data_IF_206353915493
#
_entry.id   IF_206353915493
#
_cell.length_a   1.000
_cell.length_b   1.000
_cell.length_c   1.000
_cell.angle_alpha   90.00
_cell.angle_beta   90.00
_cell.angle_gamma   90.00
#
_symmetry.space_group_name_H-M   'P 1'
#
loop_
_entity.id
_entity.type
_entity.pdbx_description
1 polymer ?
#
# COMPACT_ATOMS: atom_id res chain seq x y z
N UNK A 1 34.60 -30.11 39.81
CA UNK A 1 34.17 -29.28 39.18
C UNK A 1 33.10 -29.45 38.80
N UNK A 2 32.03 -28.58 39.01
CA UNK A 2 30.60 -29.32 38.66
C UNK A 2 30.41 -28.70 37.33
N UNK A 3 29.60 -29.62 37.00
CA UNK A 3 29.42 -29.69 35.13
C UNK A 3 28.19 -28.93 35.46
N UNK A 4 28.00 -27.47 34.41
CA UNK A 4 27.13 -26.78 34.28
C UNK A 4 25.60 -27.65 33.82
N UNK A 5 24.60 -28.12 34.25
CA UNK A 5 23.71 -28.27 34.08
C UNK A 5 23.36 -27.58 32.72
N UNK A 6 22.96 -28.29 31.30
CA UNK A 6 22.63 -27.16 30.28
C UNK A 6 21.02 -26.28 30.44
N UNK A 7 21.16 -25.51 30.34
CA UNK A 7 19.45 -24.78 30.89
C UNK A 7 18.49 -25.07 30.31
N UNK A 8 16.93 -25.18 30.74
CA UNK A 8 16.19 -25.62 30.18
C UNK A 8 15.70 -25.33 28.70
N UNK A 9 15.06 -25.92 27.76
CA UNK A 9 14.96 -24.61 26.49
C UNK A 9 13.52 -23.53 26.93
N UNK A 10 13.07 -23.81 28.28
CA UNK A 10 12.26 -22.63 28.30
C UNK A 10 13.23 -21.40 29.01
N UNK A 11 13.83 -21.77 29.71
CA UNK A 11 14.74 -20.88 30.29
C UNK A 11 15.91 -20.24 28.88
N UNK A 12 16.16 -20.87 28.06
CA UNK A 12 16.96 -20.44 26.97
C UNK A 12 16.07 -19.54 25.88
N UNK A 13 14.69 -19.79 25.78
CA UNK A 13 13.40 -19.31 25.36
C UNK A 13 13.66 -17.83 25.85
N UNK A 14 13.15 -17.57 27.42
CA UNK A 14 13.29 -16.59 27.81
C UNK A 14 14.60 -15.48 27.74
N UNK A 15 15.90 -16.22 28.36
CA UNK A 15 17.02 -15.69 28.06
C UNK A 15 16.97 -14.56 26.00
N UNK A 16 16.37 -15.06 25.54
CA UNK A 16 16.29 -14.65 23.98
C UNK A 16 15.39 -13.68 23.87
N UNK A 17 14.05 -13.98 24.66
CA UNK A 17 13.27 -12.65 24.79
C UNK A 17 14.11 -12.21 25.39
N UNK A 18 13.91 -11.77 26.62
CA UNK A 18 14.93 -10.73 27.13
C UNK A 18 15.88 -9.69 26.55
N UNK A 19 16.92 -10.33 26.18
CA UNK A 19 17.86 -10.27 24.97
C UNK A 19 17.52 -9.00 24.25
N UNK A 20 16.17 -9.65 23.31
CA UNK A 20 15.97 -8.96 22.22
C UNK A 20 15.31 -8.05 23.01
N UNK A 21 14.49 -7.77 23.69
CA UNK A 21 14.00 -6.36 24.73
C UNK A 21 14.84 -5.34 25.00
N UNK A 22 16.08 -5.71 25.76
CA UNK A 22 17.34 -5.29 25.57
C UNK A 22 17.75 -4.33 24.80
N UNK A 23 18.26 -5.28 23.26
CA UNK A 23 18.03 -4.75 22.48
C UNK A 23 17.30 -3.50 21.63
N UNK A 24 16.25 -3.60 21.77
CA UNK A 24 15.44 -2.42 21.72
C UNK A 24 15.03 -1.60 22.23
N UNK A 25 15.23 -1.44 23.30
CA UNK A 25 15.76 -0.64 24.64
C UNK A 25 16.96 0.13 23.95
N UNK A 26 18.11 -0.59 24.02
CA UNK A 26 19.20 0.14 23.30
C UNK A 26 19.03 1.03 21.68
N UNK A 27 18.21 0.38 20.92
CA UNK A 27 18.23 0.96 19.77
C UNK A 27 16.83 2.35 20.23
N UNK A 28 17.02 2.26 21.25
CA UNK A 28 15.82 4.12 21.44
C UNK A 28 14.52 3.69 21.13
N UNK A 29 13.96 2.28 20.82
CA UNK A 29 12.87 1.90 20.64
C UNK A 29 11.56 2.35 22.21
N UNK A 30 10.65 3.05 21.65
CA UNK A 30 9.48 3.61 22.56
C UNK A 30 8.67 1.95 23.00
N UNK A 31 8.63 2.12 24.27
CA UNK A 31 7.76 1.22 25.55
C UNK A 31 6.46 0.23 24.46
N UNK A 32 5.67 1.12 23.74
CA UNK A 32 4.95 0.15 22.75
C UNK A 32 5.62 -0.31 21.54
N UNK A 33 6.55 0.27 21.12
CA UNK A 33 7.52 -0.74 20.21
C UNK A 33 8.64 -1.54 20.27
N UNK A 34 8.28 -2.14 22.05
CA UNK A 34 9.31 -3.16 22.19
C UNK A 34 8.64 -4.11 23.06
N UNK A 35 7.30 -4.16 22.71
CA UNK A 35 6.35 -4.87 23.58
C UNK A 35 6.73 -6.79 23.14
N UNK A 36 6.35 -8.00 23.54
CA UNK A 36 6.63 -9.04 23.31
C UNK A 36 6.42 -9.16 22.40
N UNK A 37 5.50 -8.85 21.42
CA UNK A 37 5.43 -9.15 19.68
C UNK A 37 6.92 -8.80 19.01
N UNK A 38 7.28 -6.82 19.33
CA UNK A 38 8.12 -6.53 18.90
C UNK A 38 9.64 -7.84 19.11
N UNK A 39 9.67 -7.81 20.18
CA UNK A 39 10.63 -8.93 20.60
C UNK A 39 10.41 -10.69 20.02
N UNK A 40 9.68 -10.71 19.75
CA UNK A 40 9.40 -12.10 18.88
C UNK A 40 9.64 -12.13 17.45
N UNK A 41 9.06 -11.04 16.58
CA UNK A 41 9.31 -10.33 15.47
C UNK A 41 11.16 -10.52 14.89
N UNK A 42 11.58 -9.31 16.21
CA UNK A 42 13.12 -8.94 16.18
C UNK A 42 14.03 -10.76 15.87
N UNK A 43 13.57 -11.41 16.85
CA UNK A 43 14.34 -13.19 17.28
C UNK A 43 14.26 -13.78 15.56
N UNK A 44 12.98 -13.60 15.04
CA UNK A 44 12.66 -14.29 13.63
C UNK A 44 13.17 -13.58 12.40
N UNK A 45 12.87 -11.92 12.98
CA UNK A 45 14.41 -11.26 11.37
C UNK A 45 15.38 -11.65 11.67
N UNK A 46 16.04 -12.18 12.79
CA UNK A 46 17.32 -12.38 12.75
C UNK A 46 17.63 -13.69 12.98
N UNK A 47 16.62 -14.66 12.69
CA UNK A 47 16.55 -16.33 13.07
C UNK A 47 16.99 -16.35 14.20
N UNK A 48 17.25 -15.71 15.45
CA UNK A 48 18.03 -16.20 16.59
C UNK A 48 16.94 -17.07 17.29
N UNK A 49 17.51 -18.61 17.40
CA UNK A 49 16.48 -19.29 18.27
C UNK A 49 17.31 -19.68 19.63
N UNK A 50 16.77 -20.03 20.42
CA UNK A 50 16.77 -20.28 21.65
C UNK A 50 18.64 -20.45 21.82
N UNK A 51 18.91 -21.32 20.97
CA UNK A 51 20.67 -22.41 20.94
C UNK A 51 21.31 -21.60 19.77
N UNK A 52 20.93 -20.68 19.46
CA UNK A 52 21.54 -19.78 18.21
C UNK A 52 22.13 -18.36 18.78
N UNK A 53 23.58 -18.07 18.57
CA UNK A 53 23.89 -16.69 19.26
C UNK A 53 23.74 -15.50 18.11
N UNK A 54 23.85 -14.67 19.09
CA UNK A 54 23.33 -13.22 18.05
C UNK A 54 24.94 -13.45 17.02
N UNK A 55 25.85 -13.60 16.82
CA UNK A 55 26.69 -13.66 16.20
C UNK A 55 26.64 -14.38 14.91
N UNK A 56 25.92 -15.67 15.05
CA UNK A 56 25.44 -16.19 13.89
C UNK A 56 23.97 -15.72 13.26
N UNK A 57 23.58 -14.44 13.68
CA UNK A 57 22.06 -14.00 13.24
C UNK A 57 22.36 -13.88 11.52
N UNK A 58 20.97 -13.87 11.02
CA UNK A 58 20.81 -13.66 9.53
C UNK A 58 19.93 -13.11 9.30
N UNK A 59 19.41 -12.87 8.21
CA UNK A 59 18.78 -11.46 7.29
C UNK A 59 17.58 -12.75 6.48
N UNK A 60 16.48 -13.29 6.64
CA UNK A 60 15.92 -14.27 5.98
C UNK A 60 14.45 -12.69 5.10
N UNK A 61 13.86 -13.29 4.40
CA UNK A 61 13.34 -12.82 3.50
C UNK A 61 12.17 -13.36 4.34
N UNK A 62 10.82 -12.34 4.80
CA UNK A 62 10.12 -13.21 5.53
C UNK A 62 8.98 -12.26 5.47
N UNK A 63 7.68 -12.68 5.22
CA UNK A 63 6.58 -12.00 5.39
C UNK A 63 5.67 -12.54 7.09
N UNK A 64 4.79 -11.67 7.03
CA UNK A 64 4.24 -11.59 8.02
C UNK A 64 3.47 -12.98 8.86
N UNK A 65 2.79 -14.06 7.76
CA UNK A 65 2.57 -14.98 8.39
C UNK A 65 4.10 -16.14 8.49
N UNK A 66 5.05 -16.55 7.60
CA UNK A 66 5.93 -16.49 7.93
C UNK A 66 6.80 -16.43 9.53
N UNK A 67 7.00 -15.49 9.47
CA UNK A 67 7.53 -14.73 11.01
C UNK A 67 6.36 -15.68 12.26
N UNK A 68 4.83 -15.14 12.12
CA UNK A 68 4.44 -16.00 13.05
C UNK A 68 4.07 -17.48 13.39
N UNK A 69 4.41 -18.25 11.50
CA UNK A 69 5.06 -19.43 12.09
C UNK A 69 6.32 -20.06 12.53
N UNK A 70 7.37 -19.16 12.07
CA UNK A 70 8.52 -19.16 12.40
C UNK A 70 8.56 -19.10 14.01
N UNK A 71 7.95 -18.32 14.80
CA UNK A 71 7.58 -17.72 15.89
C UNK A 71 7.22 -18.91 17.20
N UNK A 72 6.23 -19.76 16.73
CA UNK A 72 5.71 -20.40 17.17
C UNK A 72 6.20 -21.79 17.33
N UNK A 73 6.99 -21.94 16.51
CA UNK A 73 7.78 -23.46 15.96
C UNK A 73 9.03 -22.94 16.98
N UNK A 74 9.50 -22.19 17.13
CA UNK A 74 11.09 -21.90 17.78
C UNK A 74 10.98 -21.46 19.65
N UNK A 75 9.95 -20.78 19.43
CA UNK A 75 9.73 -20.09 20.80
C UNK A 75 8.16 -20.70 21.26
N UNK A 76 7.24 -21.51 20.85
CA UNK A 76 5.74 -22.25 21.09
C UNK A 76 5.21 -20.84 21.39
N UNK A 77 5.12 -19.48 20.82
CA UNK A 77 4.20 -18.81 21.13
C UNK A 77 3.26 -18.55 19.54
N UNK A 78 1.34 -18.81 19.99
CA UNK A 78 0.98 -19.14 18.51
C UNK A 78 0.21 -18.00 18.76
N UNK A 79 0.67 -17.12 17.42
CA UNK A 79 -0.88 -16.31 17.03
C UNK A 79 -2.43 -16.61 16.57
N UNK A 80 -2.98 -15.62 16.67
CA UNK A 80 -4.13 -15.95 16.20
C UNK A 80 -4.36 -15.26 14.53
N UNK A 81 -4.90 -16.19 13.40
CA UNK A 81 -4.97 -15.38 12.15
C UNK A 81 -5.18 -14.22 12.17
N UNK A 82 -5.81 -13.52 12.49
CA UNK A 82 -6.74 -11.84 12.59
C UNK A 82 -5.10 -11.13 13.49
N UNK A 83 -4.62 -11.91 13.90
CA UNK A 83 -2.68 -11.04 14.97
C UNK A 83 -2.12 -10.60 13.73
N UNK A 84 -2.03 -10.91 12.42
CA UNK A 84 -1.28 -10.69 11.14
C UNK A 84 -1.24 -9.08 11.54
N UNK A 85 -2.09 -8.40 11.39
CA UNK A 85 -1.97 -7.13 11.59
C UNK A 85 -1.33 -6.55 12.81
N UNK A 86 -1.63 -7.10 13.65
CA UNK A 86 -1.13 -6.69 14.97
C UNK A 86 0.76 -6.89 14.56
N UNK A 87 0.74 -7.46 14.24
CA UNK A 87 2.25 -7.84 14.05
C UNK A 87 3.30 -7.03 13.38
N UNK A 88 2.08 -6.76 12.11
CA UNK A 88 2.32 -5.61 11.23
C UNK A 88 2.26 -4.02 12.01
N UNK A 89 1.59 -4.01 12.51
CA UNK A 89 1.14 -2.65 13.32
C UNK A 89 2.22 -1.83 14.43
N UNK A 90 2.26 -3.15 15.19
CA UNK A 90 2.77 -2.67 16.67
C UNK A 90 4.21 -3.13 16.62
N UNK A 91 5.16 -4.02 15.61
CA UNK A 91 6.18 -4.07 15.48
C UNK A 91 6.92 -3.69 14.21
N UNK A 92 6.64 -4.70 12.82
CA UNK A 92 7.33 -4.68 12.05
C UNK A 92 7.16 -3.10 11.00
N UNK A 93 5.77 -2.25 11.18
CA UNK A 93 5.93 -0.85 11.03
C UNK A 93 6.91 0.28 11.45
N UNK A 94 7.19 -0.24 12.59
CA UNK A 94 8.38 0.71 13.80
C UNK A 94 9.57 0.48 13.10
N UNK A 95 10.18 -1.14 12.86
CA UNK A 95 11.34 -1.51 12.62
C UNK A 95 11.30 -0.64 11.23
N UNK A 96 10.85 -0.59 10.45
CA UNK A 96 10.78 0.16 8.78
C UNK A 96 10.88 1.36 9.14
N UNK A 97 10.22 1.92 9.77
CA UNK A 97 10.44 3.26 9.92
C UNK A 97 11.55 3.80 10.71
N UNK A 98 11.79 3.19 11.40
CA UNK A 98 13.55 3.11 12.28
C UNK A 98 14.61 2.80 11.01
N UNK A 99 14.44 2.69 9.96
CA UNK A 99 15.40 1.55 8.76
C UNK A 99 15.73 0.48 9.13
N UNK A 100 15.51 0.07 10.07
CA UNK A 100 15.86 -1.21 10.74
C UNK A 100 16.04 -2.52 10.10
N UNK A 101 14.72 -2.45 9.22
CA UNK A 101 14.57 -3.43 7.77
C UNK A 101 14.26 -2.84 6.83
N UNK A 102 14.80 -3.64 5.31
CA UNK A 102 14.37 -3.58 4.06
C UNK A 102 12.96 -4.12 3.95
N UNK A 103 11.91 -3.54 3.78
CA UNK A 103 10.76 -3.57 2.60
C UNK A 103 11.36 -3.96 1.00
N UNK A 104 10.22 -5.71 1.14
CA UNK A 104 10.70 -5.83 -0.72
C UNK A 104 12.06 -6.13 -1.25
N UNK A 105 13.19 -6.40 -0.27
CA UNK A 105 14.46 -6.40 -1.12
C UNK A 105 14.53 -7.65 -2.47
N UNK A 106 13.89 -8.18 -2.56
CA UNK A 106 13.78 -8.98 -3.55
C UNK A 106 13.26 -8.37 -4.78
N UNK A 107 12.14 -7.80 -4.77
CA UNK A 107 11.34 -6.39 -5.13
C UNK A 107 11.27 -5.26 -4.80
N UNK A 108 11.54 -4.63 -5.12
CA UNK A 108 11.54 -2.75 -4.88
C UNK A 108 9.96 -2.72 -5.24
N UNK A 109 9.93 -2.88 -6.57
CA UNK A 109 8.51 -2.83 -7.25
C UNK A 109 7.16 -3.11 -6.66
N UNK A 110 7.18 -4.26 -5.86
CA UNK A 110 5.98 -4.81 -5.10
C UNK A 110 5.17 -3.40 -4.57
N UNK A 111 3.64 -4.27 -5.15
CA UNK A 111 2.47 -3.05 -3.84
C UNK A 111 2.87 -2.95 -3.13
N UNK A 112 2.91 -2.19 -2.51
CA UNK A 112 2.24 -1.84 -0.75
C UNK A 112 1.28 -2.52 -0.55
N UNK A 113 -0.05 -2.89 -0.77
CA UNK A 113 -0.77 -3.76 -0.14
C UNK A 113 -0.51 -5.09 -0.58
N UNK A 114 0.63 -5.50 -1.28
CA UNK A 114 0.56 -7.09 -1.89
C UNK A 114 0.62 -8.14 -0.65
N UNK A 115 -0.05 -9.13 -0.46
CA UNK A 115 0.14 -10.29 0.20
C UNK A 115 1.21 -11.01 0.37
N UNK A 116 2.05 -10.77 -0.66
CA UNK A 116 3.30 -11.55 -0.78
C UNK A 116 4.47 -10.07 -0.39
N UNK A 117 4.02 -9.27 0.16
CA UNK A 117 5.72 -8.38 1.24
C UNK A 117 5.91 -8.82 2.05
N UNK A 118 7.31 -8.97 2.15
CA UNK A 118 8.69 -9.29 2.79
C UNK A 118 9.55 -8.21 3.57
N UNK A 119 10.07 -8.63 4.55
CA UNK A 119 10.80 -8.39 5.35
C UNK A 119 11.83 -8.27 5.65
N UNK A 120 13.32 -8.31 5.74
CA UNK A 120 14.84 -8.85 6.07
C UNK A 120 15.18 -7.05 7.01
N UNK A 121 16.38 -7.76 7.92
CA UNK A 121 17.19 -6.55 8.27
C UNK A 121 17.61 -6.18 8.00
N UNK A 122 18.13 -4.95 7.63
CA UNK A 122 18.77 -3.51 6.85
C UNK A 122 20.46 -4.42 7.05
N UNK A 123 21.43 -4.52 6.25
CA UNK A 123 22.78 -4.72 6.41
C UNK A 123 23.34 -4.07 7.88
N UNK A 124 23.59 -2.75 7.91
CA UNK A 124 23.77 -2.33 9.04
C UNK A 124 23.46 -2.50 10.35
N UNK A 125 21.73 -2.94 10.50
CA UNK A 125 21.04 -3.69 11.75
C UNK A 125 21.54 -4.99 11.62
N UNK A 126 22.07 -5.67 11.13
CA UNK A 126 22.07 -7.31 11.06
C UNK A 126 23.50 -7.52 11.29
N UNK A 127 24.34 -6.16 10.82
CA UNK A 127 26.00 -6.60 11.86
C UNK A 127 26.17 -5.94 13.18
N UNK A 128 25.19 -4.88 13.68
CA UNK A 128 25.29 -4.90 14.89
C UNK A 128 24.16 -6.00 15.73
N UNK A 129 23.40 -6.30 15.12
CA UNK A 129 22.60 -7.19 15.89
C UNK A 129 23.99 -8.72 16.04
N UNK A 130 24.75 -8.75 15.36
CA UNK A 130 25.65 -9.64 15.44
C UNK A 130 27.25 -9.92 16.60
N UNK A 131 26.96 -8.04 16.77
CA UNK A 131 27.91 -7.98 18.32
C UNK A 131 27.01 -8.19 19.45
N UNK A 132 26.13 -8.04 19.67
CA UNK A 132 25.43 -7.99 20.89
C UNK A 132 25.79 -9.37 22.13
N UNK A 133 26.55 -8.62 22.94
CA UNK A 133 26.74 -9.59 24.00
C UNK A 133 28.68 -9.51 23.85
N UNK A 134 28.88 -9.13 22.72
CA UNK A 134 30.72 -9.20 22.32
C UNK A 134 31.08 -7.47 23.44
N UNK A 135 32.07 -7.28 23.30
CA UNK A 135 32.80 -5.94 24.07
C UNK A 135 32.81 -4.42 22.69
N UNK A 136 32.74 -5.56 21.48
CA UNK A 136 32.41 -4.60 20.34
C UNK A 136 30.96 -3.79 20.63
N UNK A 137 30.42 -4.08 21.11
CA UNK A 137 28.40 -4.24 21.47
C UNK A 137 28.22 -2.42 21.64
N UNK A 138 28.78 -1.93 22.63
CA UNK A 138 28.91 -0.26 22.97
C UNK A 138 29.06 0.56 21.62
N UNK A 139 30.35 0.70 20.76
CA UNK A 139 30.84 0.56 20.31
C UNK A 139 30.04 0.75 18.69
N UNK A 140 29.94 -0.40 18.34
CA UNK A 140 28.80 -0.46 17.16
C UNK A 140 27.60 -0.15 17.31
N UNK A 141 26.78 0.33 18.49
CA UNK A 141 25.91 0.77 18.81
C UNK A 141 25.69 2.48 18.61
N UNK A 142 27.04 2.56 19.01
CA UNK A 142 27.43 4.43 18.78
C UNK A 142 27.14 4.56 17.66
N UNK A 143 28.07 3.49 17.15
CA UNK A 143 28.09 4.28 15.21
C UNK A 143 27.02 3.81 14.46
N UNK A 144 26.18 3.05 14.66
CA UNK A 144 24.79 2.13 14.30
C UNK A 144 23.98 3.65 14.62
N UNK A 145 23.28 4.21 15.77
CA UNK A 145 22.89 5.12 15.91
C UNK A 145 23.21 6.51 15.41
N UNK A 146 24.10 7.18 15.18
CA UNK A 146 24.61 7.78 14.31
C UNK A 146 24.68 8.01 13.14
N UNK A 147 24.85 6.52 12.23
CA UNK A 147 24.11 6.11 10.76
C UNK A 147 23.01 6.26 10.24
N UNK A 148 21.88 6.29 11.69
CA UNK A 148 20.73 5.79 11.51
C UNK A 148 19.72 6.71 10.74
N UNK A 149 20.09 7.80 10.63
CA UNK A 149 19.01 9.16 10.10
C UNK A 149 19.85 9.04 8.60
N UNK A 150 21.29 8.28 8.48
CA UNK A 150 21.30 8.40 6.47
C UNK A 150 21.16 7.02 6.14
N UNK A 151 20.69 5.98 6.88
CA UNK A 151 20.24 4.73 6.23
C UNK A 151 18.86 4.71 6.33
N UNK A 152 18.18 5.67 7.22
CA UNK A 152 17.08 6.13 6.51
C UNK A 152 16.40 6.88 5.14
N UNK A 153 17.59 7.69 5.13
CA UNK A 153 17.46 8.96 4.04
C UNK A 153 17.81 7.98 2.56
N UNK A 154 19.03 7.28 3.30
CA UNK A 154 19.17 5.92 1.86
C UNK A 154 18.04 5.10 1.30
N UNK A 155 17.02 4.46 2.23
CA UNK A 155 15.97 3.47 1.83
C UNK A 155 14.83 4.30 1.20
N UNK A 156 14.47 5.86 1.98
CA UNK A 156 13.68 6.77 1.41
C UNK A 156 14.30 6.75 0.07
N UNK A 157 15.35 7.39 -0.31
CA UNK A 157 15.90 7.43 -1.69
C UNK A 157 15.77 6.44 -2.40
N UNK A 158 16.23 5.48 -2.15
CA UNK A 158 16.03 3.73 -2.87
C UNK A 158 14.19 3.99 -3.47
N UNK A 159 13.57 3.86 -2.46
CA UNK A 159 11.78 4.26 -2.71
C UNK A 159 11.31 4.81 -3.37
N UNK A 160 12.15 5.99 -3.69
CA UNK A 160 11.40 7.08 -4.33
C UNK A 160 11.88 6.80 -5.56
N UNK A 161 13.04 6.08 -6.01
CA UNK A 161 13.77 6.09 -7.32
C UNK A 161 12.75 4.79 -7.96
N UNK A 162 11.83 4.34 -7.34
CA UNK A 162 10.73 3.05 -7.93
C UNK A 162 9.19 4.05 -7.93
N UNK A 163 9.40 5.19 -7.64
CA UNK A 163 8.35 5.82 -7.46
C UNK A 163 7.52 5.98 -8.85
N UNK A 164 6.25 5.94 -9.36
CA UNK A 164 5.77 6.41 -10.75
C UNK A 164 5.29 7.40 -10.79
N UNK A 165 6.20 8.50 -11.66
CA UNK A 165 5.91 9.71 -12.20
C UNK A 165 4.74 9.98 -12.81
N UNK A 166 3.27 10.24 -12.94
CA UNK A 166 2.26 10.72 -13.21
C UNK A 166 2.21 12.04 -13.67
N UNK A 167 1.77 12.37 -15.12
CA UNK A 167 0.89 13.65 -15.40
C UNK A 167 -0.06 14.28 -15.58
N UNK A 168 -0.35 15.12 -14.83
CA UNK A 168 -1.93 15.56 -14.85
C UNK A 168 -2.35 16.37 -15.95
N UNK A 169 -3.41 16.58 -16.73
CA UNK A 169 -4.13 17.29 -17.66
C UNK A 169 -3.29 19.01 -17.48
N UNK A 170 -2.88 19.39 -16.17
CA UNK A 170 -2.93 20.52 -16.29
C UNK A 170 -1.26 20.65 -16.44
N UNK A 171 -0.27 19.58 -17.03
CA UNK A 171 0.76 19.43 -17.47
C UNK A 171 1.47 19.16 -16.19
N UNK A 172 1.41 19.25 -15.13
CA UNK A 172 2.42 19.46 -13.68
C UNK A 172 2.47 17.41 -13.29
N UNK A 173 3.46 16.98 -12.62
CA UNK A 173 4.02 16.01 -12.29
C UNK A 173 3.81 15.87 -10.83
N UNK A 174 3.05 14.46 -10.57
CA UNK A 174 2.27 14.15 -9.42
C UNK A 174 3.21 12.61 -9.28
N UNK A 175 3.82 12.44 -8.26
CA UNK A 175 5.43 11.30 -7.43
C UNK A 175 4.19 10.46 -6.84
N UNK A 176 3.69 9.35 -7.38
CA UNK A 176 3.06 8.95 -7.02
C UNK A 176 4.14 7.10 -6.19
N UNK A 177 3.66 6.29 -5.09
CA UNK A 177 4.56 5.75 -4.20
C UNK A 177 4.16 4.26 -5.69
N UNK A 178 5.37 2.92 -5.45
CA UNK A 178 5.36 1.96 -6.38
C UNK A 178 4.12 1.11 -6.03
N UNK A 179 3.28 0.97 -7.10
CA UNK A 179 2.46 -0.65 -6.96
C UNK A 179 1.50 -0.11 -6.63
N UNK A 180 0.13 -1.27 -6.23
CA UNK A 180 -1.42 -0.79 -5.44
C UNK A 180 -1.72 -0.45 -7.09
N UNK A 181 -2.83 0.33 -7.16
CA UNK A 181 -3.51 0.68 -8.07
C UNK A 181 -2.82 1.88 -8.75
N UNK A 182 -1.65 2.35 -8.12
CA UNK A 182 -0.97 3.60 -8.61
C UNK A 182 -0.35 3.28 -10.24
N UNK A 183 0.19 2.19 -10.64
CA UNK A 183 0.04 2.67 -11.97
C UNK A 183 -0.86 2.25 -12.95
N UNK A 184 -2.24 1.82 -12.81
CA UNK A 184 -3.48 2.13 -13.07
C UNK A 184 -4.14 3.72 -12.77
N UNK A 185 -3.56 4.19 -11.67
CA UNK A 185 -3.88 5.51 -11.54
C UNK A 185 -3.26 6.57 -12.95
N UNK A 186 -2.03 6.45 -13.04
CA UNK A 186 -1.09 6.97 -13.80
C UNK A 186 -1.60 7.34 -15.09
N UNK A 187 -2.13 5.75 -15.44
CA UNK A 187 -2.80 5.68 -16.88
C UNK A 187 -4.04 6.26 -16.85
N UNK A 188 -5.41 6.00 -16.05
CA UNK A 188 -6.16 7.31 -15.75
C UNK A 188 -6.01 8.65 -16.18
N UNK A 189 -4.85 9.09 -15.40
CA UNK A 189 -4.44 10.51 -15.22
C UNK A 189 -3.93 10.98 -17.37
N UNK A 190 -3.50 10.06 -17.45
CA UNK A 190 -2.30 10.03 -18.74
C UNK A 190 -3.20 9.80 -20.08
N UNK A 191 -3.88 8.70 -20.04
CA UNK A 191 -4.93 7.96 -21.32
C UNK A 191 -6.25 8.41 -20.77
N UNK A 192 -6.94 7.70 -19.79
CA UNK A 192 -8.65 8.03 -19.57
C UNK A 192 -8.68 9.92 -19.60
N UNK A 193 -8.02 10.35 -18.82
CA UNK A 193 -8.40 11.96 -18.67
C UNK A 193 -8.12 12.70 -20.00
N UNK A 194 -6.72 12.64 -20.57
CA UNK A 194 -7.17 13.00 -22.04
C UNK A 194 -7.88 12.76 -23.03
N UNK A 195 -8.61 11.70 -23.26
CA UNK A 195 -9.40 11.28 -23.68
C UNK A 195 -10.69 11.61 -23.73
N UNK A 196 -11.56 11.52 -22.16
CA UNK A 196 -12.80 11.41 -21.65
C UNK A 196 -13.29 12.72 -21.17
N UNK A 197 -12.19 13.59 -20.40
CA UNK A 197 -12.36 14.50 -19.88
C UNK A 197 -11.07 15.73 -20.28
N UNK A 198 -10.99 15.85 -20.96
CA UNK A 198 -10.20 16.76 -21.76
C UNK A 198 -9.30 18.14 -21.18
N UNK A 199 -10.87 18.60 -20.70
CA UNK A 199 -10.84 19.82 -19.74
C UNK A 199 -11.04 19.85 -18.50
N UNK A 200 -10.50 18.19 -17.65
CA UNK A 200 -10.67 18.05 -16.79
C UNK A 200 -9.60 18.55 -15.35
N UNK A 201 -10.17 19.02 -14.42
CA UNK A 201 -9.29 19.42 -13.28
C UNK A 201 -9.26 18.14 -12.14
N UNK A 202 -8.07 18.10 -12.07
CA UNK A 202 -7.97 16.54 -11.01
C UNK A 202 -7.71 17.46 -9.36
N UNK A 203 -8.88 16.78 -8.92
CA UNK A 203 -8.92 17.32 -7.83
C UNK A 203 -8.72 16.76 -6.69
N UNK A 204 -8.84 14.99 -7.10
CA UNK A 204 -8.34 14.40 -5.65
C UNK A 204 -7.37 13.06 -6.61
N UNK A 205 -6.14 12.41 -5.89
CA UNK A 205 -5.52 11.64 -6.34
C UNK A 205 -4.78 10.57 -4.68
N UNK A 206 -5.76 9.99 -4.59
CA UNK A 206 -5.60 8.41 -3.72
C UNK A 206 -4.45 7.51 -3.58
N UNK A 207 -3.05 8.51 -3.47
CA UNK A 207 -2.26 7.10 -3.13
C UNK A 207 -1.69 6.42 -2.47
N UNK A 208 -1.49 4.98 -2.88
CA UNK A 208 -1.49 3.30 -1.92
C UNK A 208 -0.50 3.83 -0.95
N UNK A 209 0.22 5.32 -0.48
CA UNK A 209 0.84 4.87 0.96
C UNK A 209 0.33 6.52 1.54
N UNK A 210 0.38 7.42 0.64
CA UNK A 210 -0.29 8.89 1.31
C UNK A 210 -1.26 9.05 0.41
N UNK A 211 -2.92 9.08 1.05
CA UNK A 211 -3.93 9.24 0.76
C UNK A 211 -4.90 10.38 0.61
N UNK A 212 -3.29 11.89 0.81
CA UNK A 212 -3.64 13.02 0.13
C UNK A 212 -2.74 13.71 -0.28
N UNK A 213 -1.75 13.02 -1.46
CA UNK A 213 -0.90 13.26 -1.85
C UNK A 213 -1.41 14.60 -3.29
N UNK A 214 -2.66 14.29 -3.57
CA UNK A 214 -3.17 15.44 -4.54
C UNK A 214 -4.59 15.93 -4.01
N UNK A 215 -4.77 16.77 -2.99
CA UNK A 215 -6.48 17.04 -2.66
C UNK A 215 -6.60 18.39 -3.00
N UNK A 216 -7.50 19.10 -3.87
CA UNK A 216 -8.05 20.62 -3.88
C UNK A 216 -9.11 20.29 -3.12
N UNK A 217 -9.08 20.40 -1.86
CA UNK A 217 -10.13 20.61 -0.68
C UNK A 217 -11.47 21.81 -0.69
N UNK A 218 -10.62 23.07 -0.98
CA UNK A 218 -11.13 24.37 -1.53
C UNK A 218 -11.44 24.27 -2.63
N UNK A 219 -11.30 23.80 -3.81
CA UNK A 219 -12.21 23.52 -5.05
C UNK A 219 -13.43 22.43 -4.77
N UNK A 220 -13.19 21.69 -4.14
CA UNK A 220 -14.11 20.67 -4.01
C UNK A 220 -15.50 21.15 -2.90
N UNK A 221 -15.23 22.26 -2.06
CA UNK A 221 -15.96 22.40 -1.23
C UNK A 221 -16.72 23.82 -2.26
N UNK A 222 -16.02 24.69 -2.97
CA UNK A 222 -17.26 25.38 -4.17
C UNK A 222 -17.87 24.51 -4.95
N UNK A 223 -18.04 23.41 -5.09
CA UNK A 223 -19.23 22.92 -5.95
C UNK A 223 -19.70 21.69 -4.36
N UNK A 224 -19.98 22.71 -3.41
CA UNK A 224 -20.96 21.73 -2.42
C UNK A 224 -20.41 20.71 -1.55
N UNK A 225 -19.01 20.02 -1.84
CA UNK A 225 -18.52 18.57 -1.32
C UNK A 225 -17.59 19.10 -0.20
N UNK A 226 -18.04 18.74 1.27
CA UNK A 226 -16.84 18.66 2.21
C UNK A 226 -16.57 17.29 2.52
N UNK A 227 -15.38 16.69 2.97
CA UNK A 227 -14.84 15.69 3.20
C UNK A 227 -13.96 15.77 4.27
N UNK A 228 -14.35 14.87 5.24
CA UNK A 228 -13.64 14.96 6.64
C UNK A 228 -12.52 13.86 6.61
N UNK A 229 -12.38 13.29 6.01
CA UNK A 229 -11.61 11.27 5.75
C UNK A 229 -11.48 11.35 4.19
N UNK A 230 -10.52 10.71 3.96
CA UNK A 230 -9.94 10.41 2.46
C UNK A 230 -10.15 9.13 2.60
N UNK A 231 -10.56 7.93 3.44
CA UNK A 231 -10.64 6.87 3.78
C UNK A 231 -11.75 6.15 2.61
N UNK A 232 -12.86 6.98 2.34
CA UNK A 232 -13.99 7.33 1.68
C UNK A 232 -14.48 8.09 0.01
N UNK A 233 -13.09 8.27 0.15
CA UNK A 233 -13.03 9.14 -1.57
C UNK A 233 -13.00 8.13 -2.24
N UNK A 234 -13.05 8.17 -3.65
CA UNK A 234 -12.46 7.39 -4.49
C UNK A 234 -10.79 7.59 -4.89
N UNK A 235 -10.32 6.90 -5.54
CA UNK A 235 -9.35 6.64 -6.22
C UNK A 235 -8.79 8.30 -7.06
N UNK A 236 -9.63 8.66 -7.58
CA UNK A 236 -9.58 9.63 -8.45
C UNK A 236 -10.85 10.39 -8.76
N UNK A 237 -10.65 11.70 -8.49
CA UNK A 237 -11.43 12.99 -8.88
C UNK A 237 -11.55 13.44 -9.91
N UNK A 238 -11.80 13.76 -10.75
CA UNK A 238 -12.10 15.08 -12.05
C UNK A 238 -13.27 15.84 -11.83
N UNK A 239 -12.82 17.26 -12.21
CA UNK A 239 -14.02 18.39 -12.46
C UNK A 239 -14.31 18.52 -14.07
N UNK A 240 -14.71 17.53 -14.52
CA UNK A 240 -14.96 17.96 -15.99
C UNK A 240 -15.81 19.53 -16.55
N UNK A 241 -15.13 20.37 -16.48
CA UNK A 241 -15.20 21.91 -16.30
C UNK A 241 -16.81 22.28 -17.17
N UNK A 242 -16.38 21.79 -18.51
CA UNK A 242 -17.85 22.19 -19.37
C UNK A 242 -18.89 21.55 -19.41
N UNK A 243 -18.52 20.20 -19.06
CA UNK A 243 -20.03 19.58 -18.64
C UNK A 243 -20.42 19.51 -17.43
N UNK A 244 -19.63 20.23 -16.77
CA UNK A 244 -20.12 20.33 -14.98
C UNK A 244 -20.66 19.01 -14.26
N UNK A 245 -19.41 17.66 -14.55
CA UNK A 245 -19.57 16.40 -13.66
C UNK A 245 -18.12 16.06 -13.61
N UNK A 246 -18.53 15.46 -11.80
CA UNK A 246 -17.79 14.53 -11.46
C UNK A 246 -17.19 13.39 -12.14
N UNK A 247 -16.38 12.79 -12.17
CA UNK A 247 -15.78 11.93 -12.65
C UNK A 247 -15.40 11.10 -11.37
N UNK A 248 -15.72 10.46 -10.68
CA UNK A 248 -15.43 9.89 -9.69
C UNK A 248 -14.82 8.28 -10.22
N UNK A 249 -13.82 8.03 -10.02
CA UNK A 249 -12.57 6.44 -10.55
C UNK A 249 -12.34 5.90 -9.71
N UNK A 250 -12.48 4.52 -9.52
CA UNK A 250 -12.00 3.29 -8.48
C UNK A 250 -10.86 2.85 -9.48
N UNK A 251 -9.61 2.37 -8.95
CA UNK A 251 -8.73 2.04 -9.99
C UNK A 251 -8.29 0.44 -9.39
N UNK A 252 -9.13 -0.56 -9.87
CA UNK A 252 -9.23 -1.81 -9.22
C UNK A 252 -7.80 -2.63 -9.34
N UNK A 253 -7.32 -3.53 -8.70
CA UNK A 253 -6.81 -4.11 -7.83
C UNK A 253 -7.24 -4.99 -7.04
N UNK A 254 -7.32 -4.89 -5.97
CA UNK A 254 -7.83 -5.88 -4.86
C UNK A 254 -9.07 -5.62 -3.93
N UNK A 255 -9.19 -4.31 -4.01
CA UNK A 255 -10.30 -3.50 -3.18
C UNK A 255 -11.66 -3.40 -3.92
N UNK A 256 -11.57 -3.92 -4.96
CA UNK A 256 -13.12 -4.14 -5.55
C UNK A 256 -13.47 -3.43 -6.20
N UNK A 257 -14.58 -3.34 -7.27
CA UNK A 257 -15.02 -2.36 -8.25
C UNK A 257 -15.96 -1.55 -7.80
N UNK A 258 -16.64 -0.61 -8.71
CA UNK A 258 -18.13 0.56 -7.81
C UNK A 258 -19.28 -0.77 -7.52
N UNK A 259 -19.32 -1.29 -7.21
CA UNK A 259 -20.48 -1.98 -6.74
C UNK A 259 -21.95 -1.10 -6.31
N UNK A 260 -22.88 -1.89 -6.30
CA UNK A 260 -24.12 -1.44 -6.06
C UNK A 260 -23.87 -0.26 -4.05
N UNK A 261 -23.03 -0.95 -3.76
CA UNK A 261 -23.38 -0.28 -2.49
C UNK A 261 -22.36 0.78 -2.48
N UNK A 262 -21.23 0.22 -3.25
CA UNK A 262 -20.25 1.29 -3.11
C UNK A 262 -20.61 2.70 -3.86
N UNK A 263 -21.13 2.71 -4.68
CA UNK A 263 -22.00 3.75 -5.72
C UNK A 263 -23.21 4.34 -4.76
N UNK A 264 -23.83 3.62 -3.85
CA UNK A 264 -24.83 4.42 -3.09
C UNK A 264 -24.10 5.36 -2.12
N UNK A 265 -23.10 4.54 -1.16
CA UNK A 265 -21.69 5.22 -0.32
C UNK A 265 -21.42 6.73 -1.17
N UNK A 266 -20.78 6.56 -3.00
CA UNK A 266 -20.11 7.57 -2.84
C UNK A 266 -21.40 8.55 -3.44
N UNK A 267 -22.72 8.37 -4.09
CA UNK A 267 -23.45 9.31 -4.05
C UNK A 267 -24.03 10.08 -2.92
N UNK A 268 -24.12 9.53 -1.99
CA UNK A 268 -24.53 9.98 -0.66
C UNK A 268 -22.91 11.28 -0.28
N UNK A 269 -21.74 10.42 -0.46
CA UNK A 269 -20.41 11.42 -0.04
C UNK A 269 -20.35 12.75 -1.07
N UNK A 270 -21.13 12.47 -2.09
CA UNK A 270 -21.13 13.62 -2.66
C UNK A 270 -22.81 14.17 -3.17
N UNK A 271 -23.37 13.91 -2.79
CA UNK A 271 -24.86 14.09 -2.83
C UNK A 271 -25.09 15.86 -2.55
N UNK A 272 -24.37 16.87 -2.04
CA UNK A 272 -24.76 17.93 -2.31
C UNK A 272 -23.87 18.93 -3.35
N UNK A 273 -22.95 17.94 -4.17
CA UNK A 273 -22.55 18.48 -5.74
C UNK A 273 -23.77 19.25 -6.27
N UNK A 274 -22.73 20.57 -6.69
CA UNK A 274 -23.45 21.31 -7.77
C UNK A 274 -23.14 20.49 -9.61
N UNK A 275 -22.34 19.45 -9.33
CA UNK A 275 -21.93 19.00 -10.49
C UNK A 275 -22.57 17.88 -10.89
N UNK A 276 -23.33 16.98 -11.82
CA UNK A 276 -23.20 15.83 -11.92
C UNK A 276 -22.40 14.47 -12.04
N UNK A 277 -22.79 13.33 -11.59
CA UNK A 277 -21.89 11.91 -10.67
C UNK A 277 -21.54 11.14 -11.88
N UNK A 278 -20.42 10.89 -12.50
CA UNK A 278 -19.85 9.71 -13.35
C UNK A 278 -19.05 8.79 -12.40
N UNK A 279 -19.98 7.66 -12.24
CA UNK A 279 -19.05 6.83 -11.50
C UNK A 279 -18.35 5.79 -12.53
N UNK A 280 -16.88 5.56 -12.64
CA UNK A 280 -16.26 4.79 -13.17
C UNK A 280 -15.30 3.51 -12.46
N UNK A 281 -15.32 2.49 -12.69
CA UNK A 281 -14.63 1.44 -12.33
C UNK A 281 -13.20 1.40 -13.41
N UNK A 282 -12.12 1.54 -13.13
CA UNK A 282 -10.94 1.55 -14.23
C UNK A 282 -10.47 -0.20 -14.19
N UNK A 283 -9.91 -0.74 -15.04
CA UNK A 283 -9.43 -2.18 -14.95
C UNK A 283 -7.98 -1.62 -16.09
N UNK A 284 -7.06 -2.64 -15.95
CA UNK A 284 -5.25 -2.67 -16.69
C UNK A 284 -6.49 -3.41 -17.62
N UNK A 285 -6.23 -4.33 -17.57
CA UNK A 285 -6.80 -5.55 -19.11
C UNK A 285 -8.75 -6.27 -18.82
N UNK A 286 -8.91 -6.91 -19.90
CA UNK A 286 -10.34 -7.76 -19.95
C UNK A 286 -10.40 -8.52 -18.96
N UNK A 287 -8.82 -9.04 -18.85
CA UNK A 287 -9.32 -10.12 -17.38
C UNK A 287 -9.21 -10.22 -16.58
N UNK A 288 -8.48 -8.50 -16.05
CA UNK A 288 -8.96 -8.06 -14.41
C UNK A 288 -10.16 -7.84 -14.36
N UNK A 289 -11.07 -7.24 -15.87
CA UNK A 289 -12.61 -7.07 -15.54
C UNK A 289 -13.50 -8.43 -15.20
N UNK A 290 -13.11 -9.58 -15.98
CA UNK A 290 -13.52 -10.56 -16.18
C UNK A 290 -13.81 -11.44 -14.60
N UNK A 291 -12.91 -10.98 -13.40
CA UNK A 291 -12.69 -11.38 -12.10
C UNK A 291 -13.81 -10.61 -11.66
N UNK A 292 -14.54 -9.26 -11.63
CA UNK A 292 -15.36 -8.45 -11.14
C UNK A 292 -16.49 -8.12 -11.83
N UNK A 293 -17.15 -9.05 -13.13
CA UNK A 293 -17.76 -8.40 -14.15
C UNK A 293 -19.27 -8.47 -12.86
N UNK A 294 -19.59 -9.31 -12.67
CA UNK A 294 -20.74 -9.86 -11.67
C UNK A 294 -21.32 -9.15 -10.50
N UNK A 295 -20.07 -7.96 -10.10
CA UNK A 295 -19.99 -7.02 -9.34
C UNK A 295 -20.24 -5.71 -9.70
N UNK A 296 -20.03 -5.51 -10.68
CA UNK A 296 -20.04 -3.84 -11.37
C UNK A 296 -21.62 -3.41 -11.28
N UNK A 297 -21.97 -2.44 -10.52
CA UNK A 297 -23.01 -1.28 -10.47
C UNK A 297 -23.77 -1.16 -11.89
N UNK A 298 -25.02 -1.66 -12.46
CA UNK A 298 -25.93 -0.92 -13.07
C UNK A 298 -25.67 0.68 -12.85
N UNK A 299 -25.86 1.25 -14.09
CA UNK A 299 -25.22 3.09 -13.96
C UNK A 299 -24.18 3.53 -13.92
N UNK A 300 -23.23 2.69 -14.02
CA UNK A 300 -21.45 3.03 -14.26
C UNK A 300 -21.07 2.93 -15.38
N UNK A 301 -20.09 3.81 -15.11
CA UNK A 301 -18.98 3.59 -16.78
C UNK A 301 -18.15 2.00 -16.23
N UNK A 302 -17.00 1.47 -17.20
CA UNK A 302 -15.90 1.04 -16.97
C UNK A 302 -14.89 1.20 -18.00
N UNK A 303 -14.06 1.30 -17.49
CA UNK A 303 -12.94 2.11 -18.29
C UNK A 303 -11.46 1.12 -18.38
N UNK A 304 -10.82 0.56 -19.63
CA UNK A 304 -9.65 -0.38 -19.40
C UNK A 304 -8.41 0.27 -20.29
N UNK A 305 -7.50 0.13 -19.18
CA UNK A 305 -6.18 0.82 -19.92
C UNK A 305 -5.82 0.00 -21.29
N UNK A 306 -5.67 -0.97 -20.94
CA UNK A 306 -5.25 -1.42 -22.55
C UNK A 306 -6.13 -1.42 -24.20
N UNK A 307 -7.34 -0.68 -23.40
CA UNK A 307 -8.45 -0.13 -24.75
C UNK A 307 -8.64 0.98 -24.37
N UNK A 308 -7.91 2.06 -24.23
CA UNK A 308 -7.57 3.55 -23.68
C UNK A 308 -9.14 4.56 -24.47
N UNK A 309 -9.27 4.07 -25.77
CA UNK A 309 -10.22 5.14 -26.55
C UNK A 309 -11.21 4.33 -26.76
N UNK A 310 -12.16 3.27 -25.69
CA UNK A 310 -13.55 2.88 -25.61
C UNK A 310 -13.84 3.14 -23.80
N UNK A 311 -14.90 2.99 -23.50
CA UNK A 311 -15.82 2.72 -22.58
C UNK A 311 -16.86 1.79 -22.60
N UNK A 312 -17.11 1.04 -21.40
CA UNK A 312 -18.22 0.01 -21.46
C UNK A 312 -19.56 0.79 -20.51
N UNK A 313 -20.01 1.03 -20.90
CA UNK A 313 -21.73 1.00 -20.13
C UNK A 313 -22.24 0.35 -19.53
N UNK A 314 -22.39 0.09 -18.17
CA UNK A 314 -23.08 -0.73 -17.55
C UNK A 314 -24.35 -0.17 -17.17
N UNK A 315 -24.76 0.28 -18.63
CA UNK A 315 -26.07 0.80 -18.74
C UNK A 315 -27.42 0.63 -18.44
N UNK A 316 -28.44 1.86 -17.83
CA UNK A 316 -29.93 1.35 -17.60
C UNK A 316 -30.58 1.65 -19.10
N UNK A 317 -31.36 2.44 -19.46
CA UNK A 317 -31.93 2.97 -20.16
C UNK A 317 -31.72 4.12 -21.50
N UNK A 318 -30.43 4.37 -21.48
CA UNK A 318 -29.94 5.55 -22.19
C UNK A 318 -29.31 5.62 -23.23
N UNK A 319 -28.54 4.35 -23.69
CA UNK A 319 -27.43 4.08 -24.83
C UNK A 319 -28.08 2.81 -25.19
N UNK A 320 -29.06 2.82 -25.73
CA UNK A 320 -29.20 1.93 -27.07
C UNK A 320 -29.63 2.49 -28.51
N UNK A 321 -28.70 2.38 -29.45
CA UNK A 321 -28.66 2.84 -30.42
C UNK A 321 -27.80 2.20 -31.53
N UNK A 322 -28.05 2.04 -32.74
CA UNK A 322 -26.69 1.29 -33.73
C UNK A 322 -25.74 2.68 -33.96
N UNK A 323 -24.59 2.26 -33.94
CA UNK A 323 -23.15 2.69 -34.12
C UNK A 323 -23.50 3.72 -36.07
N UNK A 324 -22.76 4.47 -35.97
CA UNK A 324 -23.07 4.85 -37.73
C UNK A 324 -22.19 4.08 -38.54
N UNK A 325 -21.22 3.00 -38.43
CA UNK A 325 -20.51 1.75 -39.51
C UNK A 325 -21.94 0.92 -39.74
N UNK A 326 -22.68 0.64 -38.49
CA UNK A 326 -24.01 -0.30 -38.52
C UNK A 326 -25.36 0.29 -38.90
N UNK A 327 -25.27 1.85 -39.04
CA UNK A 327 -26.41 2.28 -39.37
C UNK A 327 -26.85 2.21 -41.40
N UNK A 328 -28.00 1.89 -41.62
CA UNK A 328 -28.17 1.90 -43.22
C UNK A 328 -28.19 3.20 -43.90
N UNK A 329 -27.11 3.41 -45.02
CA UNK A 329 -26.76 4.49 -45.90
C UNK A 329 -28.28 5.66 -45.94
N UNK A 330 -29.26 5.14 -46.15
CA UNK A 330 -30.74 5.98 -46.61
C UNK A 330 -31.08 6.36 -44.73
N UNK A 331 -30.28 6.10 -43.87
CA UNK A 331 -30.94 6.56 -42.54
C UNK A 331 -30.15 7.57 -42.33
N UNK A 332 -28.92 7.44 -42.26
CA UNK A 332 -27.91 8.14 -41.83
C UNK A 332 -27.86 9.98 -42.77
N UNK A 333 -29.00 9.96 -43.83
CA UNK A 333 -28.95 11.42 -44.23
C UNK A 333 -30.44 11.98 -43.46
N UNK A 334 -31.06 11.91 -42.04
CA UNK A 334 -32.18 12.32 -41.35
C UNK A 334 -31.89 12.29 -39.71
N UNK A 335 -30.53 11.93 -39.36
CA UNK A 335 -30.20 12.34 -37.83
C UNK A 335 -29.38 13.92 -38.07
#
# INVERSE_FOLDING_TARGET
MPRRRPASLAAAREAKFDQAGAILEALEFGPRQRNNTARYVLLALAAVTPQVSWSAATAPLMGITPMMDWIAANYGVKYAPNTRETVRDEAVKHFVAAGMLVRNADDPSRPTNSGRTVYCLEPHALELLRKYGTEEWPSALTAYLQSRTAIVAELQRERSLHRVEARLPSGELVSLSPGGQNPLIKRILEDFCPIWVRSGVVLYIGDAENKWLHFDRDYLARLGVAIDSAEKIPDVVVHDVPRNWLVLVEAVTSAGPVDSKRRSELKQLFANSSAGLVFVTAFANREDLRTFVTQISWETEVWIADDPTHVIHFDGERYFAPYDDAMPENLRALA
#
